data_IF_393027310492
#
_entry.id   IF_393027310492
#
_cell.length_a   1.000
_cell.length_b   1.000
_cell.length_c   1.000
_cell.angle_alpha   90.00
_cell.angle_beta   90.00
_cell.angle_gamma   90.00
#
_symmetry.space_group_name_H-M   'P 1'
#
loop_
_entity.id
_entity.type
_entity.pdbx_description
1 polymer ?
#
# COMPACT_ATOMS: atom_id res chain seq x y z
N UNK A 1 -14.56 -4.55 -48.04
CA UNK A 1 -14.68 -4.41 -46.46
C UNK A 1 -14.19 -3.77 -45.76
N UNK A 2 -15.19 -3.06 -45.23
CA UNK A 2 -15.29 -1.86 -44.05
C UNK A 2 -15.22 -2.16 -42.75
N UNK A 3 -14.57 -2.30 -41.91
CA UNK A 3 -14.90 -2.52 -40.37
C UNK A 3 -14.72 -1.02 -39.50
N UNK A 4 -14.56 -1.72 -38.37
CA UNK A 4 -14.94 -0.50 -37.84
C UNK A 4 -14.00 -0.36 -36.49
N UNK A 5 -13.15 0.24 -36.58
CA UNK A 5 -12.28 -0.06 -35.11
C UNK A 5 -12.47 1.45 -34.32
N UNK A 6 -12.40 0.94 -33.08
CA UNK A 6 -12.05 2.21 -31.98
C UNK A 6 -11.33 2.04 -30.73
N UNK A 7 -10.52 2.48 -30.49
CA UNK A 7 -9.49 2.58 -29.88
C UNK A 7 -9.44 3.64 -28.24
N UNK A 8 -9.02 3.11 -27.36
CA UNK A 8 -9.82 4.10 -25.83
C UNK A 8 -8.39 3.60 -24.73
N UNK A 9 -8.23 4.86 -24.49
CA UNK A 9 -6.93 5.36 -24.04
C UNK A 9 -7.61 5.80 -21.77
N UNK A 10 -7.70 4.89 -21.56
CA UNK A 10 -7.86 5.42 -20.18
C UNK A 10 -6.70 5.55 -18.76
N UNK A 11 -7.08 6.40 -18.28
CA UNK A 11 -5.89 6.26 -17.24
C UNK A 11 -6.14 7.10 -15.80
N UNK A 12 -5.70 6.64 -14.83
CA UNK A 12 -5.80 7.55 -13.48
C UNK A 12 -4.76 7.87 -12.75
N UNK A 13 -4.49 8.66 -12.00
CA UNK A 13 -3.51 9.00 -11.12
C UNK A 13 -3.80 9.86 -10.39
N UNK A 14 -3.55 9.00 -8.64
CA UNK A 14 -3.87 9.72 -7.75
C UNK A 14 -2.60 9.84 -6.43
N UNK A 15 -2.01 10.59 -6.01
CA UNK A 15 -1.49 11.10 -5.09
C UNK A 15 -1.65 11.45 -3.62
N UNK A 16 -1.78 10.72 -2.60
CA UNK A 16 -2.63 11.33 -1.14
C UNK A 16 -0.59 11.56 0.23
N UNK A 17 -0.83 12.59 0.45
CA UNK A 17 0.00 12.79 1.52
C UNK A 17 -1.19 12.87 2.77
N UNK A 18 -0.05 12.26 4.18
CA UNK A 18 -0.78 12.34 5.62
C UNK A 18 0.01 12.49 6.44
N UNK A 19 0.12 13.73 7.14
CA UNK A 19 0.73 14.25 8.21
C UNK A 19 0.30 14.11 9.25
N UNK A 20 0.53 13.24 10.66
CA UNK A 20 -0.37 13.19 11.70
C UNK A 20 0.51 13.28 12.82
N UNK A 21 0.57 14.11 13.83
CA UNK A 21 1.13 14.30 15.41
C UNK A 21 -0.33 13.25 16.16
N UNK A 22 -0.03 12.16 17.20
CA UNK A 22 -0.42 11.60 17.76
C UNK A 22 -0.05 11.93 19.24
N UNK A 23 -0.86 12.49 20.37
CA UNK A 23 -0.38 12.76 21.76
C UNK A 23 -1.50 12.04 22.70
N UNK A 24 -1.06 11.04 23.53
CA UNK A 24 -2.41 9.99 24.25
C UNK A 24 -1.32 10.17 25.88
N UNK A 25 -2.17 10.50 26.75
CA UNK A 25 -2.07 10.29 27.95
C UNK A 25 -3.20 9.27 28.94
N UNK A 26 -2.76 8.05 29.72
CA UNK A 26 -3.72 7.37 30.43
C UNK A 26 -3.43 6.92 30.73
N UNK A 27 -4.00 5.88 31.65
CA UNK A 27 -3.58 4.83 32.66
C UNK A 27 -3.63 3.26 31.41
N UNK A 28 -2.21 2.76 31.60
CA UNK A 28 -2.09 1.25 31.48
C UNK A 28 -2.83 0.19 32.34
N UNK A 29 -3.76 -0.07 32.74
CA UNK A 29 -4.87 -0.82 33.42
C UNK A 29 -3.77 -2.42 33.22
N UNK A 30 -3.04 -2.83 32.34
CA UNK A 30 -2.54 -4.26 32.46
C UNK A 30 -1.44 -4.05 33.31
N UNK A 31 -0.44 -3.14 33.12
CA UNK A 31 0.79 -2.59 34.02
C UNK A 31 0.74 -1.69 35.16
N UNK A 32 -0.67 -1.40 35.38
CA UNK A 32 -1.42 -0.50 36.62
C UNK A 32 -0.88 0.60 36.51
N UNK A 33 0.24 1.22 35.34
CA UNK A 33 1.37 2.64 35.18
C UNK A 33 0.09 3.72 34.22
N UNK A 34 0.35 4.47 34.59
CA UNK A 34 -0.11 5.95 33.49
C UNK A 34 1.62 6.54 32.33
N UNK A 35 0.59 6.55 31.48
CA UNK A 35 1.48 6.62 30.56
C UNK A 35 1.25 7.58 29.26
N UNK A 36 2.47 7.85 28.64
CA UNK A 36 2.25 9.07 27.70
C UNK A 36 3.29 7.97 26.14
N UNK A 37 2.18 9.10 25.27
CA UNK A 37 2.21 7.83 23.87
C UNK A 37 2.72 9.21 23.12
N UNK A 38 3.50 9.48 22.61
CA UNK A 38 3.69 10.68 21.77
C UNK A 38 4.29 9.87 20.02
N UNK A 39 3.38 9.89 19.09
CA UNK A 39 3.93 9.01 17.74
C UNK A 39 3.60 10.59 16.14
N UNK A 40 4.57 10.76 15.83
CA UNK A 40 4.54 11.63 14.95
C UNK A 40 5.05 10.56 13.11
N UNK A 41 4.15 10.54 12.40
CA UNK A 41 3.83 9.74 11.24
C UNK A 41 3.55 10.60 10.13
N UNK A 42 4.52 10.46 8.71
CA UNK A 42 3.72 10.89 7.36
C UNK A 42 3.42 9.65 6.97
N UNK A 43 2.31 9.76 5.69
CA UNK A 43 2.31 8.31 5.26
C UNK A 43 1.89 9.33 3.52
N UNK A 44 2.91 8.43 2.70
CA UNK A 44 2.46 8.90 1.29
C UNK A 44 1.69 7.20 0.79
N UNK A 45 0.71 8.07 -0.37
CA UNK A 45 -0.21 7.10 -0.70
C UNK A 45 0.10 7.54 -2.40
N UNK A 46 0.56 6.38 -3.29
CA UNK A 46 0.82 6.87 -4.82
C UNK A 46 -0.06 5.43 -5.53
N UNK A 47 -1.26 6.05 -6.78
CA UNK A 47 -2.11 5.02 -7.42
C UNK A 47 -2.04 5.26 -8.77
N UNK A 48 -2.00 4.35 -9.73
CA UNK A 48 -1.39 4.93 -11.20
C UNK A 48 -2.26 3.44 -12.11
N UNK A 49 -3.24 3.73 -12.60
CA UNK A 49 -4.10 2.62 -13.83
C UNK A 49 -4.35 3.48 -14.85
N UNK A 50 -3.63 2.81 -15.79
CA UNK A 50 -3.82 2.96 -17.45
C UNK A 50 -4.17 1.48 -18.15
N UNK A 51 -5.00 2.34 -19.38
CA UNK A 51 -5.96 0.95 -19.51
C UNK A 51 -5.69 1.44 -21.11
N UNK A 52 -5.47 0.81 -22.36
CA UNK A 52 -5.39 0.82 -24.00
C UNK A 52 -6.22 -0.55 -24.01
N UNK A 53 -7.38 -0.16 -24.37
CA UNK A 53 -8.19 -1.10 -24.98
C UNK A 53 -8.77 -0.97 -26.53
N UNK A 54 -9.01 -2.27 -27.33
CA UNK A 54 -9.31 -1.93 -28.98
C UNK A 54 -10.65 -2.48 -29.34
N UNK A 55 -11.64 -1.77 -29.65
CA UNK A 55 -12.65 -2.90 -30.18
C UNK A 55 -12.63 -2.79 -31.39
N UNK A 56 -12.85 -3.88 -32.57
CA UNK A 56 -12.85 -4.11 -33.81
C UNK A 56 -14.34 -4.88 -34.26
N UNK A 57 -14.73 -4.49 -34.84
CA UNK A 57 -16.06 -4.84 -35.73
C UNK A 57 -15.37 -4.95 -37.18
N UNK A 58 -15.78 -6.47 -37.50
CA UNK A 58 -15.23 -6.96 -38.67
C UNK A 58 -16.35 -7.68 -39.35
N UNK A 59 -16.51 -7.73 -40.97
CA UNK A 59 -17.30 -8.44 -41.43
C UNK A 59 -18.93 -7.97 -41.26
N UNK A 60 -19.18 -6.49 -41.34
CA UNK A 60 -20.57 -6.18 -41.05
C UNK A 60 -21.10 -6.81 -40.09
N UNK A 61 -20.42 -6.36 -38.18
CA UNK A 61 -20.59 -6.68 -37.43
C UNK A 61 -20.89 -8.41 -37.15
N UNK A 62 -20.90 -9.58 -37.93
CA UNK A 62 -20.68 -10.85 -37.84
C UNK A 62 -19.93 -11.14 -36.68
N UNK A 63 -18.07 -10.45 -36.86
CA UNK A 63 -17.23 -10.64 -35.94
C UNK A 63 -16.73 -9.01 -34.94
N UNK A 64 -16.74 -9.66 -34.02
CA UNK A 64 -16.05 -8.98 -32.57
C UNK A 64 -14.93 -9.05 -32.03
N UNK A 65 -13.86 -8.19 -32.16
CA UNK A 65 -12.77 -8.70 -30.97
C UNK A 65 -12.84 -7.11 -29.97
N UNK A 66 -12.72 -7.70 -29.22
CA UNK A 66 -12.17 -6.61 -28.00
C UNK A 66 -10.68 -7.27 -27.11
N UNK A 67 -10.00 -6.09 -26.97
CA UNK A 67 -9.17 -5.80 -26.29
C UNK A 67 -9.00 -5.25 -25.36
N UNK A 68 -8.23 -5.84 -24.11
CA UNK A 68 -7.88 -4.66 -23.37
C UNK A 68 -6.56 -5.23 -22.54
N UNK A 69 -5.63 -3.97 -22.72
CA UNK A 69 -4.14 -4.19 -21.54
C UNK A 69 -4.31 -3.31 -20.70
N UNK A 70 -3.93 -3.48 -19.49
CA UNK A 70 -3.92 -2.77 -18.60
C UNK A 70 -2.40 -2.85 -17.52
N UNK A 71 -1.99 -1.49 -17.04
CA UNK A 71 -0.87 -1.10 -16.28
C UNK A 71 -1.49 -0.56 -15.24
N UNK A 72 -1.36 -1.46 -13.78
CA UNK A 72 -1.32 -0.92 -12.51
C UNK A 72 0.04 -0.54 -11.69
N UNK A 73 -0.15 0.60 -10.61
CA UNK A 73 0.81 1.20 -9.77
C UNK A 73 0.15 1.17 -9.04
N UNK A 74 0.96 1.03 -7.94
CA UNK A 74 0.54 1.20 -6.30
C UNK A 74 1.36 1.66 -5.48
N UNK A 75 1.97 2.37 -4.69
CA UNK A 75 3.28 2.83 -3.48
C UNK A 75 2.55 3.40 -2.30
N UNK A 76 2.87 2.84 -1.23
CA UNK A 76 2.71 3.19 0.22
C UNK A 76 4.11 3.13 0.75
N UNK A 77 4.20 4.53 1.27
CA UNK A 77 5.49 4.99 2.27
C UNK A 77 5.36 5.84 3.68
N UNK A 78 6.13 4.98 4.19
CA UNK A 78 6.31 5.39 5.93
C UNK A 78 8.12 6.12 5.89
N UNK A 79 8.27 7.04 5.46
CA UNK A 79 9.64 7.96 5.45
C UNK A 79 10.21 7.25 6.87
N UNK A 80 9.44 7.90 7.65
CA UNK A 80 10.19 8.04 8.92
C UNK A 80 8.75 8.62 10.07
N UNK A 81 8.53 7.23 10.67
CA UNK A 81 7.08 6.97 11.68
C UNK A 81 8.59 6.80 13.09
N UNK A 82 8.43 7.76 13.72
CA UNK A 82 8.68 8.04 15.17
C UNK A 82 7.35 8.12 16.39
N UNK A 83 7.79 6.99 17.15
CA UNK A 83 7.16 6.41 18.22
C UNK A 83 7.83 6.79 19.77
N UNK A 84 7.44 7.31 20.32
CA UNK A 84 7.96 7.66 22.33
C UNK A 84 7.13 7.04 22.91
N UNK A 85 7.10 6.37 24.19
CA UNK A 85 6.59 5.80 24.74
C UNK A 85 7.07 6.65 26.16
N UNK A 86 6.24 6.86 27.12
CA UNK A 86 6.69 7.09 28.85
C UNK A 86 6.00 6.54 29.65
N UNK A 87 6.59 6.75 30.72
CA UNK A 87 6.23 5.88 31.79
C UNK A 87 5.93 6.79 33.45
N UNK A 88 5.11 7.03 33.85
CA UNK A 88 5.11 7.61 35.16
C UNK A 88 5.97 7.13 36.20
N UNK A 89 6.94 7.45 36.85
CA UNK A 89 7.60 7.46 37.86
C UNK A 89 6.99 7.69 39.04
N UNK A 90 6.21 7.37 39.81
CA UNK A 90 5.22 7.44 41.08
C UNK A 90 6.05 7.43 42.31
N UNK A 91 7.68 7.08 42.05
CA UNK A 91 8.74 7.19 43.40
C UNK A 91 9.09 8.48 43.15
N UNK A 92 9.29 9.78 42.21
CA UNK A 92 9.66 10.62 41.71
C UNK A 92 8.96 12.08 42.07
N UNK A 93 9.03 12.91 43.03
CA UNK A 93 8.27 13.88 43.03
C UNK A 93 8.69 15.33 42.31
N UNK A 94 9.58 15.16 41.99
CA UNK A 94 10.70 15.90 41.02
C UNK A 94 10.16 15.81 39.40
N UNK A 95 9.98 17.17 38.95
CA UNK A 95 9.92 17.13 37.62
C UNK A 95 11.21 16.79 36.98
N UNK A 96 11.03 16.10 35.48
CA UNK A 96 10.04 15.54 34.81
C UNK A 96 10.09 13.59 35.44
N UNK A 97 8.82 13.82 36.11
CA UNK A 97 8.38 12.08 37.17
C UNK A 97 8.13 11.24 35.22
N UNK A 98 8.03 11.62 34.28
CA UNK A 98 7.76 10.72 33.11
C UNK A 98 9.44 10.54 32.60
N UNK A 99 9.69 8.95 32.19
CA UNK A 99 10.46 8.65 32.05
C UNK A 99 10.75 8.11 30.53
N UNK A 100 11.40 8.17 29.99
CA UNK A 100 10.97 7.31 27.96
C UNK A 100 11.57 6.31 28.28
N UNK A 101 10.49 5.28 27.63
CA UNK A 101 10.14 3.87 27.90
C UNK A 101 10.38 3.66 25.84
N UNK A 102 11.12 2.78 25.40
CA UNK A 102 11.18 2.14 24.21
C UNK A 102 10.83 2.94 22.93
N UNK A 103 11.65 4.21 22.39
CA UNK A 103 11.38 5.24 21.57
C UNK A 103 12.40 4.46 19.83
N UNK A 104 11.28 4.53 19.12
CA UNK A 104 11.30 3.46 18.37
C UNK A 104 11.20 4.47 16.44
N UNK A 105 11.97 3.96 15.74
CA UNK A 105 11.43 4.92 14.36
C UNK A 105 11.13 3.52 13.24
N UNK A 106 10.50 4.04 12.58
CA UNK A 106 10.10 3.11 11.09
C UNK A 106 9.99 3.68 10.22
N UNK A 107 10.34 2.74 9.30
CA UNK A 107 10.46 3.10 7.71
C UNK A 107 10.19 2.26 7.30
N UNK A 108 8.56 2.34 5.87
CA UNK A 108 8.17 1.68 5.13
C UNK A 108 8.23 1.69 4.17
N UNK A 109 8.26 1.23 2.69
CA UNK A 109 7.98 1.28 1.68
C UNK A 109 7.16 0.01 0.72
N UNK A 110 6.27 -0.10 0.16
CA UNK A 110 5.22 -0.98 -0.20
C UNK A 110 5.24 -0.74 -2.02
N UNK A 111 5.82 -1.69 -2.68
CA UNK A 111 5.44 -1.34 -4.44
C UNK A 111 4.51 -2.44 -4.64
N UNK A 112 3.30 -2.41 -5.43
CA UNK A 112 2.72 -2.92 -6.44
C UNK A 112 2.94 -2.75 -8.10
N UNK A 113 3.00 -4.05 -8.50
CA UNK A 113 2.96 -3.24 -10.30
C UNK A 113 1.63 -5.05 -10.46
N UNK A 114 1.39 -4.39 -11.10
CA UNK A 114 0.19 -5.01 -12.06
C UNK A 114 -0.02 -4.74 -13.40
N UNK A 115 0.50 -6.15 -14.70
CA UNK A 115 0.25 -6.14 -15.66
C UNK A 115 -1.15 -6.72 -16.24
N UNK A 116 -1.92 -6.38 -16.92
CA UNK A 116 -3.11 -7.60 -17.48
C UNK A 116 -3.55 -7.54 -18.91
N UNK A 117 -4.08 -8.42 -19.32
CA UNK A 117 -4.40 -8.83 -20.69
C UNK A 117 -5.78 -9.19 -20.74
N UNK A 118 -6.40 -8.82 -21.81
CA UNK A 118 -7.93 -9.48 -21.79
C UNK A 118 -8.35 -9.39 -23.68
N UNK A 119 -8.58 -10.27 -23.81
CA UNK A 119 -9.07 -10.65 -25.17
C UNK A 119 -9.98 -11.31 -25.23
N UNK A 120 -11.52 -10.55 -26.20
CA UNK A 120 -12.39 -11.35 -26.19
C UNK A 120 -12.91 -11.48 -27.67
N UNK A 121 -13.46 -12.47 -28.30
CA UNK A 121 -14.12 -12.75 -29.67
C UNK A 121 -15.61 -13.44 -29.57
N UNK A 122 -15.90 -12.55 -30.61
CA UNK A 122 -17.89 -12.72 -30.49
C UNK A 122 -17.76 -13.12 -32.17
N UNK A 123 -18.60 -14.25 -32.73
CA UNK A 123 -19.17 -14.65 -34.12
C UNK A 123 -20.82 -14.64 -33.70
N UNK A 124 -20.84 -13.77 -34.69
CA UNK A 124 -22.74 -13.94 -34.92
C UNK A 124 -23.27 -14.86 -36.27
N UNK A 125 -23.79 -16.11 -36.19
CA UNK A 125 -24.11 -16.93 -37.05
C UNK A 125 -25.62 -16.62 -37.48
N UNK A 126 -25.95 -16.95 -39.02
CA UNK A 126 -27.05 -16.42 -39.27
C UNK A 126 -27.60 -17.75 -39.74
N UNK A 127 -28.58 -18.85 -39.09
CA UNK A 127 -28.88 -20.22 -39.30
C UNK A 127 -30.09 -20.01 -39.84
N UNK A 128 -31.07 -19.30 -39.53
CA UNK A 128 -31.84 -19.14 -40.14
C UNK A 128 -33.27 -17.35 -40.07
N UNK A 129 -33.90 -17.12 -39.98
CA UNK A 129 -34.58 -15.74 -40.27
C UNK A 129 -34.94 -15.96 -38.57
N UNK A 130 -35.29 -17.14 -38.22
CA UNK A 130 -35.68 -17.19 -36.68
C UNK A 130 -34.58 -17.81 -35.63
N UNK A 131 -33.74 -18.21 -36.90
CA UNK A 131 -32.73 -18.59 -35.36
C UNK A 131 -31.35 -17.92 -35.82
N UNK A 132 -30.77 -16.88 -34.64
CA UNK A 132 -29.71 -16.46 -35.00
C UNK A 132 -28.30 -16.70 -33.54
N UNK A 133 -28.04 -17.90 -33.70
CA UNK A 133 -26.99 -17.69 -32.43
C UNK A 133 -26.14 -17.27 -32.12
N UNK A 134 -25.43 -16.48 -30.92
CA UNK A 134 -24.15 -15.93 -31.22
C UNK A 134 -23.29 -16.50 -30.27
N UNK A 135 -22.13 -16.96 -30.52
CA UNK A 135 -20.98 -17.36 -30.14
C UNK A 135 -19.52 -16.58 -29.35
N UNK A 136 -19.42 -16.82 -27.95
CA UNK A 136 -18.35 -15.61 -27.73
C UNK A 136 -17.85 -16.41 -26.72
N UNK A 137 -16.23 -15.96 -26.46
CA UNK A 137 -15.91 -16.18 -25.87
C UNK A 137 -13.97 -15.28 -25.43
N UNK A 138 -13.58 -15.51 -24.33
CA UNK A 138 -12.46 -15.01 -23.85
C UNK A 138 -11.64 -15.25 -22.92
N UNK A 139 -10.23 -14.73 -23.26
CA UNK A 139 -9.27 -15.38 -22.19
C UNK A 139 -8.54 -13.75 -21.40
N UNK A 140 -8.08 -14.11 -20.13
CA UNK A 140 -7.65 -13.15 -19.57
C UNK A 140 -6.40 -13.08 -18.68
N UNK A 141 -5.22 -12.75 -18.81
CA UNK A 141 -4.30 -13.17 -17.97
C UNK A 141 -3.44 -11.86 -17.19
N UNK A 142 -3.14 -12.20 -15.95
CA UNK A 142 -2.83 -10.98 -15.14
C UNK A 142 -1.33 -11.85 -14.56
N UNK A 143 -0.66 -10.58 -14.27
CA UNK A 143 0.67 -10.85 -13.48
C UNK A 143 0.78 -9.93 -12.59
N UNK A 144 1.02 -9.98 -11.21
CA UNK A 144 1.12 -8.79 -10.06
C UNK A 144 2.82 -9.06 -9.55
N UNK A 145 3.50 -8.30 -9.23
CA UNK A 145 4.16 -8.43 -8.36
C UNK A 145 4.26 -6.80 -7.27
N UNK A 146 4.58 -8.00 -6.06
CA UNK A 146 4.69 -6.49 -4.24
C UNK A 146 5.96 -6.75 -3.95
N UNK A 147 6.61 -6.03 -3.38
CA UNK A 147 7.79 -5.75 -3.06
C UNK A 147 7.24 -4.77 -1.64
N UNK A 148 7.66 -5.29 -0.30
CA UNK A 148 7.60 -4.56 0.84
C UNK A 148 8.86 -4.38 1.88
N UNK A 149 9.25 -2.87 1.75
CA UNK A 149 10.71 -3.40 3.06
C UNK A 149 10.19 -2.48 4.02
N UNK A 150 10.79 -3.07 5.44
CA UNK A 150 10.59 -2.02 6.07
C UNK A 150 11.70 -2.35 6.90
N UNK A 151 12.35 -1.23 7.35
CA UNK A 151 13.16 -1.12 8.63
C UNK A 151 13.11 -0.19 10.05
N UNK A 152 13.57 -0.73 11.04
CA UNK A 152 12.59 -0.52 12.33
C UNK A 152 14.22 -0.36 13.56
N UNK A 153 13.99 1.07 13.81
CA UNK A 153 15.01 1.16 14.84
C UNK A 153 14.90 1.50 16.25
N UNK A 154 15.41 0.99 17.02
CA UNK A 154 15.08 0.96 18.78
C UNK A 154 16.13 2.18 19.27
N UNK A 155 15.91 3.15 19.97
CA UNK A 155 16.92 3.74 20.64
C UNK A 155 17.43 2.89 22.01
N UNK A 156 18.84 3.06 22.53
CA UNK A 156 19.22 2.89 24.02
C UNK A 156 19.64 4.45 24.41
N UNK A 157 19.23 4.69 26.10
CA UNK A 157 19.19 5.89 26.46
C UNK A 157 20.21 5.49 27.89
N UNK A 158 21.23 5.99 27.43
CA UNK A 158 22.33 5.63 28.24
C UNK A 158 22.55 7.20 28.98
N UNK A 159 23.51 6.87 30.16
CA UNK A 159 23.57 8.17 31.21
C UNK A 159 22.35 8.45 32.16
N UNK A 160 22.42 9.53 32.68
CA UNK A 160 21.24 10.09 33.72
C UNK A 160 20.72 11.43 33.02
N UNK A 161 19.27 11.12 32.91
CA UNK A 161 18.31 12.41 32.76
C UNK A 161 18.21 12.52 30.65
N UNK A 162 18.77 11.18 30.16
CA UNK A 162 18.01 11.37 28.77
C UNK A 162 16.64 10.37 28.81
N UNK A 163 16.46 9.19 29.79
CA UNK A 163 15.68 8.75 29.89
C UNK A 163 14.24 9.74 31.12
N UNK A 164 14.26 10.91 31.28
CA UNK A 164 13.30 11.77 31.34
C UNK A 164 13.26 12.95 30.81
N UNK A 165 11.77 12.89 30.09
CA UNK A 165 11.43 14.65 29.28
C UNK A 165 10.02 14.49 29.77
N UNK A 166 10.09 16.21 30.00
CA UNK A 166 8.64 16.70 30.47
C UNK A 166 7.99 17.24 29.51
N UNK A 167 8.61 17.50 28.33
CA UNK A 167 8.25 17.90 27.28
C UNK A 167 6.79 16.70 26.17
N UNK A 168 6.22 17.34 25.65
CA UNK A 168 5.51 16.35 24.56
C UNK A 168 6.16 16.34 23.56
N UNK A 169 6.93 17.39 22.83
CA UNK A 169 7.51 17.36 21.57
C UNK A 169 8.89 16.11 21.62
N UNK A 170 9.06 15.32 21.37
CA UNK A 170 10.37 14.37 21.95
C UNK A 170 11.60 14.88 20.54
N UNK A 171 11.41 15.72 19.76
CA UNK A 171 12.79 15.70 19.15
C UNK A 171 13.45 16.69 19.68
N UNK A 172 13.30 17.71 20.53
CA UNK A 172 14.87 17.80 21.21
C UNK A 172 15.55 16.39 21.99
N UNK A 173 14.93 15.98 22.31
CA UNK A 173 15.61 14.67 23.22
C UNK A 173 16.56 13.82 21.91
N UNK A 174 16.16 13.99 20.64
CA UNK A 174 16.65 13.20 19.82
C UNK A 174 17.64 14.19 18.62
N UNK A 175 17.78 15.43 19.14
CA UNK A 175 19.21 16.45 18.40
C UNK A 175 20.59 15.45 18.22
N UNK A 176 21.03 16.24 17.74
CA UNK A 176 22.68 15.70 17.27
C UNK A 176 23.66 15.69 18.48
N UNK A 177 23.47 16.70 19.45
CA UNK A 177 24.18 16.76 21.10
C UNK A 177 24.12 15.43 21.55
N UNK A 178 22.84 14.81 21.51
CA UNK A 178 22.63 14.04 22.34
C UNK A 178 22.41 12.50 21.81
N UNK A 179 23.01 12.15 20.29
CA UNK A 179 23.15 11.60 19.65
C UNK A 179 24.53 11.13 19.84
N UNK A 180 25.25 10.20 20.28
CA UNK A 180 26.34 9.18 21.08
C UNK A 180 26.07 7.94 21.53
N UNK A 181 27.22 7.23 21.19
CA UNK A 181 27.53 5.79 21.85
C UNK A 181 27.24 5.91 23.11
N UNK A 182 27.71 7.10 23.90
CA UNK A 182 27.74 7.14 25.55
C UNK A 182 26.08 7.48 26.09
N UNK A 183 25.65 8.20 25.18
CA UNK A 183 24.44 8.93 25.57
C UNK A 183 23.01 7.98 25.08
N UNK A 184 22.78 8.56 23.76
CA UNK A 184 21.67 8.42 23.17
C UNK A 184 21.98 7.41 21.77
N UNK A 185 21.53 6.69 21.72
CA UNK A 185 22.21 5.60 20.31
C UNK A 185 20.92 4.76 19.73
N UNK A 186 21.25 4.83 18.42
CA UNK A 186 20.09 3.80 17.73
C UNK A 186 20.93 2.34 17.58
N UNK A 187 19.63 1.55 17.29
CA UNK A 187 20.07 0.38 17.21
C UNK A 187 19.50 -0.14 15.98
N UNK A 188 19.59 -0.96 14.68
CA UNK A 188 18.94 -1.32 13.96
C UNK A 188 18.02 -2.74 14.58
N UNK A 189 16.94 -2.68 14.48
CA UNK A 189 15.96 -4.42 15.17
C UNK A 189 15.39 -5.08 13.83
N UNK A 190 15.57 -4.61 12.99
CA UNK A 190 14.78 -5.01 11.38
C UNK A 190 15.11 -6.65 11.69
N UNK A 191 14.48 -7.40 11.11
CA UNK A 191 14.69 -8.69 10.90
C UNK A 191 14.05 -9.40 9.32
N UNK A 192 14.86 -10.41 9.10
CA UNK A 192 14.41 -10.81 7.78
C UNK A 192 12.81 -11.03 7.54
N UNK A 193 12.28 -11.43 8.55
CA UNK A 193 10.42 -11.05 8.83
C UNK A 193 9.89 -10.13 8.12
N UNK A 194 10.66 -8.73 8.67
CA UNK A 194 9.85 -7.53 8.58
C UNK A 194 9.89 -6.87 6.95
N UNK A 195 10.57 -7.28 6.24
CA UNK A 195 10.19 -7.01 4.27
C UNK A 195 9.77 -8.49 3.38
N UNK A 196 9.59 -8.66 2.16
CA UNK A 196 8.83 -9.81 0.88
C UNK A 196 9.12 -9.50 -0.13
N UNK A 197 9.00 -10.35 -0.62
CA UNK A 197 8.26 -9.85 -1.98
C UNK A 197 7.46 -11.43 -2.51
N UNK A 198 6.71 -10.83 -3.19
CA UNK A 198 5.18 -11.78 -3.54
C UNK A 198 4.70 -11.61 -5.04
N UNK A 199 4.64 -12.37 -5.81
CA UNK A 199 4.52 -12.57 -7.42
C UNK A 199 3.05 -13.75 -7.24
N UNK A 200 2.08 -13.12 -8.19
CA UNK A 200 0.74 -13.56 -8.40
C UNK A 200 0.75 -13.76 -10.11
N UNK A 201 0.17 -14.87 -10.50
CA UNK A 201 -0.11 -14.99 -11.64
C UNK A 201 -1.71 -15.59 -11.78
N UNK A 202 -2.72 -15.36 -12.72
CA UNK A 202 -3.75 -15.42 -12.85
C UNK A 202 -3.95 -15.07 -14.23
N UNK A 203 -4.50 -16.74 -14.50
CA UNK A 203 -5.31 -17.29 -16.16
C UNK A 203 -6.33 -17.33 -15.72
N UNK A 204 -7.66 -16.96 -16.56
CA UNK A 204 -9.18 -17.54 -16.61
C UNK A 204 -9.26 -16.89 -18.89
N UNK A 205 -10.31 -18.48 -18.77
CA UNK A 205 -10.88 -18.38 -20.18
C UNK A 205 -12.31 -18.68 -19.91
N UNK A 206 -13.21 -17.89 -21.10
CA UNK A 206 -14.42 -18.82 -20.96
C UNK A 206 -14.77 -18.70 -22.45
N UNK A 207 -15.99 -19.40 -22.77
CA UNK A 207 -17.23 -19.66 -23.54
C UNK A 207 -18.28 -19.95 -23.86
N UNK A 208 -18.88 -19.07 -24.59
CA UNK A 208 -20.67 -18.62 -23.89
C UNK A 208 -20.98 -18.80 -25.56
N UNK A 209 -22.51 -19.16 -25.30
CA UNK A 209 -23.67 -19.19 -26.57
C UNK A 209 -24.54 -18.43 -26.50
N UNK A 210 -24.92 -17.66 -26.84
CA UNK A 210 -26.89 -17.01 -26.72
C UNK A 210 -27.22 -17.65 -27.79
N UNK A 211 -28.48 -18.22 -27.28
CA UNK A 211 -30.09 -18.79 -28.58
C UNK A 211 -31.02 -17.96 -28.83
N UNK A 212 -30.77 -17.00 -29.76
CA UNK A 212 -31.51 -16.00 -30.28
C UNK A 212 -32.40 -16.71 -31.22
N UNK A 213 -33.70 -17.06 -30.49
CA UNK A 213 -35.16 -17.61 -31.09
C UNK A 213 -36.10 -16.46 -31.61
N UNK A 214 -36.54 -16.23 -32.84
CA UNK A 214 -37.81 -14.90 -32.85
C UNK A 214 -39.14 -15.95 -33.59
#
# INVERSE_FOLDING_TARGET
>A
MKGDHKYEFRNFFSQRGVSALTQREGMNYYSDKAIRKWESLYTGRTTYSGQLGGTHTLQEDINKVDWTAGYAFAAYREPDRKIVNSILDETKTDLPNYYVSDPMRYYQDLKDHGVSLAANYEHKFTVSDKFAPVLDGGVYGEYKSRTFDARRFGYNLLGKGYDRYADWDYTGLFCDENISADRIWMRETTTNSDSYTSENILGAAYVSAKLNYG
#
